data_IF_801018907597
#
_entry.id   IF_801018907597
#
_cell.length_a   1.000
_cell.length_b   1.000
_cell.length_c   1.000
_cell.angle_alpha   90.00
_cell.angle_beta   90.00
_cell.angle_gamma   90.00
#
_symmetry.space_group_name_H-M   'P 1'
#
loop_
_entity.id
_entity.type
_entity.pdbx_description
1 polymer ?
#
# COMPACT_ATOMS: atom_id res chain seq x y z
N UNK A 1 -5.16 1.21 -12.14
CA UNK A 1 -3.97 1.79 -11.18
C UNK A 1 -2.54 2.36 -11.91
N UNK A 2 -1.99 1.44 -12.49
CA UNK A 2 -0.71 1.72 -13.26
C UNK A 2 -1.17 2.19 -14.91
N UNK A 3 -1.99 1.88 -15.36
CA UNK A 3 -2.25 3.22 -16.48
C UNK A 3 -2.34 4.52 -16.00
N UNK A 4 -3.22 4.49 -14.85
CA UNK A 4 -3.57 6.16 -14.39
C UNK A 4 -2.07 6.45 -13.76
N UNK A 5 -1.54 5.71 -13.03
CA UNK A 5 0.17 6.49 -12.69
C UNK A 5 0.80 7.29 -13.86
N UNK A 6 0.67 6.17 -14.96
CA UNK A 6 1.57 6.55 -15.80
C UNK A 6 1.36 7.43 -16.34
N UNK A 7 -0.16 8.20 -16.76
CA UNK A 7 -0.56 9.05 -17.47
C UNK A 7 -0.62 10.48 -16.74
N UNK A 8 -0.31 10.27 -15.09
CA UNK A 8 -0.06 11.46 -14.48
C UNK A 8 1.21 11.84 -14.45
N UNK A 9 2.06 11.36 -15.06
CA UNK A 9 3.55 11.13 -15.80
C UNK A 9 4.54 10.93 -14.49
N UNK A 10 4.30 9.79 -13.52
CA UNK A 10 5.53 8.73 -13.33
C UNK A 10 6.18 8.41 -13.91
N UNK A 11 7.62 8.78 -13.46
CA UNK A 11 8.94 9.16 -14.35
C UNK A 11 8.95 7.38 -14.63
N UNK A 12 8.50 6.24 -13.94
CA UNK A 12 8.40 5.01 -14.24
C UNK A 12 7.43 4.33 -13.26
N UNK A 13 6.59 3.36 -13.66
CA UNK A 13 5.43 2.26 -12.92
C UNK A 13 5.97 1.30 -13.51
N UNK A 14 5.89 0.66 -11.88
CA UNK A 14 5.79 -0.57 -11.54
C UNK A 14 4.61 -1.46 -11.44
N UNK A 15 4.16 -2.23 -12.36
CA UNK A 15 2.69 -3.19 -12.45
C UNK A 15 3.02 -4.51 -11.44
N UNK A 16 2.30 -4.74 -10.62
CA UNK A 16 2.64 -6.15 -9.95
C UNK A 16 1.22 -7.22 -9.82
N UNK A 17 1.24 -8.42 -10.65
CA UNK A 17 0.24 -9.05 -10.23
C UNK A 17 0.78 -10.53 -10.19
N UNK A 18 0.12 -11.54 -9.28
CA UNK A 18 0.49 -12.80 -9.52
C UNK A 18 0.25 -13.38 -10.27
N UNK A 19 -0.93 -13.42 -10.67
CA UNK A 19 -1.50 -14.08 -11.81
C UNK A 19 -0.64 -13.46 -13.20
N UNK A 20 -0.36 -14.83 -13.98
CA UNK A 20 0.74 -14.45 -15.62
C UNK A 20 -0.87 -14.01 -16.35
N UNK A 21 -1.70 -14.07 -15.75
CA UNK A 21 -2.78 -13.58 -17.82
C UNK A 21 -3.19 -11.90 -16.84
N UNK A 22 -3.00 -11.85 -15.55
CA UNK A 22 -3.45 -10.37 -15.43
C UNK A 22 -2.16 -9.53 -15.97
N UNK A 23 -0.51 -10.33 -15.92
CA UNK A 23 0.75 -9.74 -16.32
C UNK A 23 0.24 -9.67 -18.01
N UNK A 24 -0.47 -10.15 -18.55
CA UNK A 24 -0.55 -9.81 -20.00
C UNK A 24 -1.56 -9.13 -20.36
N UNK A 25 -2.80 -8.61 -19.64
CA UNK A 25 -3.47 -7.87 -19.53
C UNK A 25 -3.20 -6.64 -19.00
N UNK A 26 -2.34 -6.20 -18.04
CA UNK A 26 -1.66 -5.09 -18.27
C UNK A 26 -1.15 -4.40 -19.49
N UNK A 27 0.02 -5.58 -19.92
CA UNK A 27 0.83 -5.27 -21.30
C UNK A 27 -0.37 -4.53 -22.20
N UNK A 28 -1.51 -5.82 -22.39
CA UNK A 28 -1.99 -4.98 -23.48
C UNK A 28 -2.90 -3.51 -23.59
N UNK A 29 -2.94 -3.50 -22.23
CA UNK A 29 -3.73 -2.08 -22.14
C UNK A 29 -2.57 -1.16 -21.93
N UNK A 30 -1.37 -1.19 -21.23
CA UNK A 30 -0.19 -0.41 -21.64
C UNK A 30 -0.10 0.67 -22.84
N UNK A 31 0.25 -1.05 -23.94
CA UNK A 31 0.38 -0.56 -25.05
C UNK A 31 -0.99 0.13 -26.01
N UNK A 32 -2.24 -0.17 -25.53
CA UNK A 32 -3.52 0.47 -25.88
C UNK A 32 -3.29 1.92 -26.00
N UNK A 33 -2.49 2.20 -24.22
CA UNK A 33 -2.98 3.64 -24.72
C UNK A 33 -1.66 4.08 -24.57
N UNK A 34 -0.60 3.83 -25.40
CA UNK A 34 0.80 3.80 -25.31
C UNK A 34 1.51 4.49 -24.24
N UNK A 35 2.04 3.66 -23.39
CA UNK A 35 2.48 3.75 -22.00
C UNK A 35 3.63 2.85 -21.95
N UNK A 36 4.13 3.02 -21.16
CA UNK A 36 5.52 2.21 -20.94
C UNK A 36 5.32 2.18 -19.09
N UNK A 37 5.13 0.90 -19.13
CA UNK A 37 4.80 0.09 -17.87
C UNK A 37 5.79 -0.94 -17.40
N UNK A 38 6.85 -0.92 -16.57
CA UNK A 38 7.23 -2.24 -16.16
C UNK A 38 6.45 -3.50 -15.23
N UNK A 39 6.66 -4.81 -15.89
CA UNK A 39 5.37 -5.99 -15.43
C UNK A 39 5.95 -6.33 -14.55
N UNK A 40 5.80 -7.09 -13.19
CA UNK A 40 6.68 -8.20 -12.22
C UNK A 40 5.54 -8.81 -11.63
N UNK A 41 5.59 -10.22 -11.86
CA UNK A 41 5.14 -11.14 -11.56
C UNK A 41 5.18 -11.85 -10.27
N UNK A 42 6.39 -11.21 -9.87
CA UNK A 42 6.54 -11.59 -8.17
C UNK A 42 5.61 -11.57 -7.47
N UNK A 43 5.82 -12.20 -5.89
CA UNK A 43 4.61 -11.62 -5.29
C UNK A 43 5.30 -10.83 -3.84
N UNK A 44 5.11 -9.90 -4.71
CA UNK A 44 5.37 -8.40 -3.55
C UNK A 44 4.83 -8.56 -2.07
N UNK A 45 3.92 -9.59 -1.70
CA UNK A 45 3.76 -9.89 -0.25
C UNK A 45 5.11 -10.84 0.32
N UNK A 46 5.70 -11.03 -0.37
CA UNK A 46 7.21 -12.28 0.27
C UNK A 46 8.38 -11.28 0.03
N UNK A 47 8.46 -10.25 -0.75
CA UNK A 47 9.56 -9.85 -1.23
C UNK A 47 9.86 -8.80 0.26
N UNK A 48 11.41 -8.59 0.13
CA UNK A 48 11.97 -8.22 1.55
C UNK A 48 11.34 -6.88 1.78
N UNK A 49 11.49 -5.94 0.92
CA UNK A 49 10.88 -4.30 1.18
C UNK A 49 10.09 -3.97 -0.02
N UNK A 50 9.81 -2.39 -0.02
CA UNK A 50 9.18 -1.75 -0.94
C UNK A 50 10.10 -0.72 -1.08
N UNK A 51 10.83 -0.63 -0.99
CA UNK A 51 11.65 0.58 -1.06
C UNK A 51 12.23 1.54 -2.04
N UNK A 52 12.01 0.51 -3.50
CA UNK A 52 12.38 1.14 -4.64
C UNK A 52 11.50 2.07 -5.33
N UNK A 53 10.46 1.78 -4.62
CA UNK A 53 9.38 3.10 -5.38
C UNK A 53 8.97 4.57 -4.27
N UNK A 54 8.65 5.76 -4.97
CA UNK A 54 8.68 6.66 -4.02
C UNK A 54 6.61 6.84 -3.85
N UNK A 55 6.38 6.10 -4.72
CA UNK A 55 4.61 5.91 -4.32
C UNK A 55 4.37 4.58 -4.36
N UNK A 56 3.22 4.10 -3.46
CA UNK A 56 2.77 2.59 -3.58
C UNK A 56 1.53 2.88 -3.45
N UNK A 57 0.71 2.32 -4.47
CA UNK A 57 -0.32 2.25 -4.45
C UNK A 57 -1.05 0.64 -4.67
N UNK A 58 -2.33 0.36 -4.30
CA UNK A 58 -2.65 -1.28 -3.18
C UNK A 58 -4.13 -1.02 -3.90
N UNK A 59 -4.59 -2.16 -4.55
CA UNK A 59 -6.01 -2.08 -4.88
C UNK A 59 -5.87 -3.53 -5.07
N UNK A 60 -7.08 -4.29 -4.46
CA UNK A 60 -7.62 -5.97 -5.19
C UNK A 60 -6.82 -7.04 -4.44
N UNK A 61 -6.59 -6.60 -3.09
CA UNK A 61 -5.62 -7.78 -2.57
C UNK A 61 -6.45 -7.92 -0.97
N UNK A 62 -8.06 -7.78 -0.87
CA UNK A 62 -8.73 -7.70 0.25
C UNK A 62 -8.84 -9.38 0.77
N UNK A 63 -8.87 -10.08 0.04
CA UNK A 63 -9.71 -11.73 -0.02
C UNK A 63 -8.98 -12.71 1.04
N UNK A 64 -7.46 -12.52 1.17
CA UNK A 64 -6.60 -13.80 2.26
C UNK A 64 -6.55 -12.64 3.67
N UNK A 65 -6.93 -13.07 4.92
CA UNK A 65 -6.83 -12.13 5.86
C UNK A 65 -5.04 -12.36 6.30
N UNK A 66 -3.92 -13.18 5.92
CA UNK A 66 -3.01 -13.32 6.64
C UNK A 66 -1.66 -12.94 5.26
N UNK A 67 -2.19 -12.94 3.67
CA UNK A 67 -1.61 -11.98 2.99
C UNK A 67 -2.24 -10.54 3.21
N UNK A 68 -2.95 -10.16 3.49
CA UNK A 68 -3.43 -9.05 4.18
C UNK A 68 -2.82 -8.28 4.95
N UNK A 69 -2.62 -9.06 6.16
CA UNK A 69 -1.85 -8.81 7.39
C UNK A 69 -0.36 -8.26 6.96
N UNK A 70 0.46 -9.57 6.22
CA UNK A 70 1.89 -9.27 6.04
C UNK A 70 1.56 -7.92 4.89
N UNK A 71 1.10 -7.71 4.12
CA UNK A 71 1.27 -6.47 3.16
C UNK A 71 1.04 -5.12 4.37
N UNK A 72 0.18 -5.36 4.87
CA UNK A 72 -0.72 -3.76 6.14
C UNK A 72 0.89 -4.09 6.42
N UNK A 73 1.72 -4.26 7.15
CA UNK A 73 2.82 -4.58 8.08
C UNK A 73 4.03 -3.48 7.33
N UNK A 74 4.37 -4.09 5.73
CA UNK A 74 5.11 -3.85 4.67
C UNK A 74 4.90 -2.30 3.99
N UNK A 75 3.75 -2.23 3.86
CA UNK A 75 2.84 -0.77 3.97
C UNK A 75 3.48 0.49 4.65
N UNK A 76 2.92 -0.49 6.34
CA UNK A 76 3.42 0.90 7.86
C UNK A 76 5.08 1.39 7.28
N UNK A 77 6.04 0.05 7.10
CA UNK A 77 7.49 0.30 7.00
C UNK A 77 7.63 1.05 5.69
N UNK A 78 7.27 0.74 4.85
CA UNK A 78 7.30 2.19 3.40
C UNK A 78 6.82 3.47 3.98
N UNK A 79 5.69 3.39 4.75
CA UNK A 79 5.19 5.15 4.89
C UNK A 79 6.01 5.47 5.93
N UNK A 80 6.68 4.61 7.06
CA UNK A 80 7.87 5.53 7.79
C UNK A 80 9.10 5.66 7.26
N UNK A 81 9.51 4.87 6.22
CA UNK A 81 10.62 5.24 5.23
C UNK A 81 10.44 6.91 4.14
N UNK A 82 9.41 7.37 4.51
CA UNK A 82 8.87 8.05 3.90
C UNK A 82 7.92 8.08 1.97
N UNK A 83 7.60 7.19 2.15
CA UNK A 83 7.27 6.19 0.75
C UNK A 83 5.54 6.98 0.94
N UNK A 84 4.78 7.57 -0.44
CA UNK A 84 3.57 7.92 0.06
C UNK A 84 2.91 6.54 -0.49
N UNK A 85 1.87 5.97 0.89
CA UNK A 85 1.26 4.91 0.25
C UNK A 85 -0.38 5.25 0.30
N UNK A 86 -0.85 4.53 -0.51
CA UNK A 86 -2.57 4.73 -1.04
C UNK A 86 -2.80 3.68 -1.30
N UNK A 87 -4.26 3.12 -0.55
CA UNK A 87 -5.31 1.80 -0.76
C UNK A 87 -6.45 2.20 -1.22
N UNK A 88 -7.29 1.76 -2.40
CA UNK A 88 -8.21 1.85 -2.83
C UNK A 88 -8.60 0.07 -2.33
N UNK A 89 -9.61 0.13 -1.37
CA UNK A 89 -10.29 -1.00 -0.87
C UNK A 89 -11.68 -0.87 -0.24
N UNK A 90 -12.54 -1.76 -1.32
CA UNK A 90 -14.11 -0.93 -1.17
C UNK A 90 -14.29 -1.96 0.11
N UNK A 91 -14.03 -3.44 0.36
CA UNK A 91 -14.00 -4.27 1.66
C UNK A 91 -14.17 -4.02 2.66
N UNK A 92 -12.95 -2.91 2.97
CA UNK A 92 -12.51 -2.07 4.56
C UNK A 92 -11.54 -3.51 4.67
N UNK A 93 -11.67 -4.63 4.38
CA UNK A 93 -10.63 -5.31 4.68
C UNK A 93 -9.21 -4.98 5.19
N UNK A 94 -8.62 -4.03 4.65
CA UNK A 94 -7.16 -3.68 4.99
C UNK A 94 -6.99 -2.74 5.79
N UNK A 95 -8.15 -2.04 6.49
CA UNK A 95 -8.50 -1.12 7.53
C UNK A 95 -8.50 -1.91 8.81
N UNK A 96 -9.47 -2.96 8.40
CA UNK A 96 -9.24 -3.59 9.99
C UNK A 96 -7.89 -4.19 10.17
N UNK A 97 -6.82 -4.34 9.67
CA UNK A 97 -5.38 -4.85 10.42
C UNK A 97 -4.63 -3.12 10.31
N UNK A 98 -5.62 -1.91 10.05
CA UNK A 98 -4.45 -0.73 10.36
C UNK A 98 -4.67 -0.40 11.79
N UNK A 99 -4.05 0.50 12.25
CA UNK A 99 -4.26 1.00 13.84
C UNK A 99 -5.56 2.47 13.68
N UNK A 100 -5.79 2.96 14.84
CA UNK A 100 -6.43 4.01 15.06
C UNK A 100 -5.77 5.18 14.47
N UNK A 101 -6.14 6.20 13.71
CA UNK A 101 -5.02 7.35 12.88
C UNK A 101 -4.72 6.91 12.45
N UNK A 102 -3.74 5.46 11.78
CA UNK A 102 -2.93 4.70 11.11
C UNK A 102 -3.20 5.36 9.50
N UNK A 103 -4.35 5.41 8.78
CA UNK A 103 -4.62 6.01 7.43
C UNK A 103 -5.83 6.94 7.56
N UNK A 104 -5.95 7.63 6.90
CA UNK A 104 -6.71 8.39 6.39
C UNK A 104 -7.58 8.63 5.06
N UNK A 105 -8.37 8.81 4.91
CA UNK A 105 -9.37 8.35 3.98
C UNK A 105 -9.37 10.15 3.03
N UNK A 106 -8.49 10.19 1.77
CA UNK A 106 -8.21 11.31 1.13
C UNK A 106 -9.70 11.40 -0.07
N UNK A 107 -10.26 10.35 -0.82
CA UNK A 107 -10.91 10.68 -1.70
C UNK A 107 -12.21 9.62 -1.17
N UNK A 108 -13.20 9.61 -2.03
CA UNK A 108 -14.27 8.86 -2.02
C UNK A 108 -14.90 8.45 -3.12
N UNK A 109 -15.35 7.73 -3.89
CA UNK A 109 -16.32 7.70 -5.46
C UNK A 109 -17.18 6.59 -5.11
N UNK A 110 -18.12 7.19 -5.86
CA UNK A 110 -19.05 5.53 -6.21
C UNK A 110 -19.32 5.07 -7.13
N UNK A 111 -19.00 3.43 -7.31
CA UNK A 111 -18.80 2.37 -8.11
C UNK A 111 -19.61 2.72 -9.43
N UNK A 112 -19.12 1.98 -10.20
CA UNK A 112 -20.08 2.30 -11.38
C UNK A 112 -21.35 1.09 -10.93
N UNK A 113 -22.38 0.43 -11.71
CA UNK A 113 -23.10 -0.51 -11.95
C UNK A 113 -22.37 -1.74 -12.13
N UNK A 114 -21.76 -2.07 -13.00
CA UNK A 114 -20.82 -2.80 -13.61
C UNK A 114 -19.89 -3.19 -12.04
N UNK A 115 -19.15 -2.64 -11.52
CA UNK A 115 -18.32 -2.59 -10.28
C UNK A 115 -18.89 -3.19 -9.30
N UNK A 116 -20.38 -2.61 -8.98
CA UNK A 116 -21.61 -3.17 -7.96
C UNK A 116 -21.88 -4.61 -8.24
N UNK A 117 -22.07 -4.99 -9.28
CA UNK A 117 -22.65 -6.54 -10.10
C UNK A 117 -21.52 -7.31 -9.56
N UNK A 118 -20.06 -6.63 -10.06
CA UNK A 118 -18.68 -7.50 -9.76
C UNK A 118 -18.15 -7.99 -8.82
N UNK A 119 -18.14 -7.15 -7.72
CA UNK A 119 -17.44 -6.67 -6.27
C UNK A 119 -18.49 -6.59 -5.09
N UNK A 120 -19.81 -6.44 -5.39
CA UNK A 120 -20.58 -5.88 -4.13
C UNK A 120 -20.86 -4.81 -3.85
N UNK A 121 -19.64 -3.77 -4.13
CA UNK A 121 -19.49 -2.76 -3.40
C UNK A 121 -20.49 -1.73 -4.21
N UNK A 122 -21.02 0.06 -3.48
CA UNK A 122 -21.61 0.87 -4.29
C UNK A 122 -20.30 1.99 -4.09
N UNK A 123 -19.77 1.89 -3.39
CA UNK A 123 -19.28 2.90 -2.86
C UNK A 123 -17.34 2.22 -2.39
N UNK A 124 -16.78 3.14 -2.39
CA UNK A 124 -15.40 3.22 -2.11
C UNK A 124 -14.30 4.18 -1.91
N UNK A 125 -13.99 4.18 -0.32
CA UNK A 125 -12.61 5.17 -0.30
C UNK A 125 -10.97 4.81 -0.65
N UNK A 126 -10.66 5.92 -0.91
CA UNK A 126 -9.23 5.93 -0.87
C UNK A 126 -8.27 6.53 0.32
N UNK A 127 -7.69 5.50 0.93
CA UNK A 127 -7.16 6.14 2.07
C UNK A 127 -5.64 5.88 1.76
N UNK A 128 -5.08 6.72 2.54
CA UNK A 128 -3.52 7.38 3.02
C UNK A 128 -2.97 6.40 3.78
N UNK A 129 -1.88 5.96 3.78
CA UNK A 129 -1.27 5.65 5.53
C UNK A 129 -0.47 7.45 5.47
N UNK A 130 -0.77 7.27 7.05
CA UNK A 130 0.16 8.37 7.78
C UNK A 130 0.95 8.33 8.92
N UNK A 131 2.43 8.59 8.66
CA UNK A 131 3.28 8.29 10.07
C UNK A 131 2.47 8.21 10.99
N UNK A 132 2.38 7.11 11.61
CA UNK A 132 2.11 6.66 12.86
C UNK A 132 2.88 6.61 13.98
N UNK A 133 3.05 7.76 14.81
CA UNK A 133 3.46 7.59 16.19
C UNK A 133 3.01 6.55 16.92
N UNK A 134 3.97 5.86 17.64
CA UNK A 134 3.33 4.63 17.95
C UNK A 134 3.33 4.94 19.41
N UNK A 135 2.55 4.44 20.84
CA UNK A 135 3.11 5.16 21.89
C UNK A 135 4.41 4.33 22.37
N UNK A 136 5.07 3.42 21.48
CA UNK A 136 6.48 3.11 21.69
C UNK A 136 7.47 4.15 21.07
N UNK A 137 7.09 4.70 20.04
CA UNK A 137 8.23 5.75 19.34
C UNK A 137 8.21 7.24 20.90
N UNK A 138 6.86 7.31 21.28
CA UNK A 138 6.64 8.35 22.05
C UNK A 138 7.76 7.81 23.37
N UNK A 139 7.42 6.52 23.94
CA UNK A 139 8.93 6.24 24.81
C UNK A 139 9.88 6.23 24.33
N UNK A 140 10.18 5.83 23.23
CA UNK A 140 11.63 5.66 22.78
C UNK A 140 12.10 7.59 22.73
N UNK A 141 11.27 8.17 22.18
CA UNK A 141 11.81 9.51 21.65
C UNK A 141 11.61 10.46 23.48
N UNK A 142 10.96 9.92 24.35
CA UNK A 142 11.01 10.24 26.03
C UNK A 142 12.33 9.93 26.57
N UNK A 143 12.81 8.61 26.36
CA UNK A 143 14.04 8.25 26.81
C UNK A 143 15.29 7.79 25.78
N UNK A 144 14.90 8.06 24.97
CA UNK A 144 16.57 8.50 24.10
C UNK A 144 17.84 8.93 24.36
N UNK A 145 17.59 10.23 25.32
CA UNK A 145 18.96 11.04 26.52
C UNK A 145 19.27 10.10 27.24
N UNK A 146 18.30 8.59 28.11
CA UNK A 146 18.66 7.87 29.07
C UNK A 146 19.54 6.95 28.28
N UNK A 147 19.23 6.56 26.56
CA UNK A 147 19.62 5.27 26.12
C UNK A 147 21.21 5.82 25.80
N UNK A 148 21.22 6.84 25.11
CA UNK A 148 22.03 7.41 24.89
C UNK A 148 23.40 7.62 25.37
N UNK A 149 23.31 8.48 26.69
CA UNK A 149 23.89 8.90 27.74
C UNK A 149 24.92 7.88 28.74
N UNK A 150 23.70 6.67 28.67
CA UNK A 150 24.18 5.12 30.16
C UNK A 150 24.88 4.50 29.48
N UNK A 151 24.96 4.27 28.18
CA UNK A 151 25.32 2.85 27.72
C UNK A 151 24.96 1.62 28.09
N UNK A 152 23.89 1.78 28.55
CA UNK A 152 23.09 0.43 29.18
C UNK A 152 22.13 -0.61 28.46
N UNK A 153 22.43 -1.84 28.53
CA UNK A 153 21.89 -2.64 27.91
C UNK A 153 20.39 -2.79 28.22
N UNK A 154 19.62 -2.69 28.23
CA UNK A 154 18.25 -2.81 28.37
C UNK A 154 17.84 -4.49 27.84
N UNK A 155 17.06 -5.27 28.88
CA UNK A 155 16.08 -6.03 28.48
C UNK A 155 14.40 -5.62 29.03
N UNK A 156 14.02 -5.88 27.67
CA UNK A 156 11.98 -5.74 28.30
C UNK A 156 11.63 -7.68 28.15
#
# INVERSE_FOLDING_TARGET
TAIAAARCGAKSVTANDIDPWACISIDMNAKLNNLSVIITNNNIIQESSLSDWDVVLVSGVWYKYEEVSQLVFKLRVACDRGKAVYIGDPSGTIKTFAQEGEMKTVAEYECSEYSFKLIGYKETEVLKFQHYVTKEDEIVEKYKYLINDLNMSIFV
#
